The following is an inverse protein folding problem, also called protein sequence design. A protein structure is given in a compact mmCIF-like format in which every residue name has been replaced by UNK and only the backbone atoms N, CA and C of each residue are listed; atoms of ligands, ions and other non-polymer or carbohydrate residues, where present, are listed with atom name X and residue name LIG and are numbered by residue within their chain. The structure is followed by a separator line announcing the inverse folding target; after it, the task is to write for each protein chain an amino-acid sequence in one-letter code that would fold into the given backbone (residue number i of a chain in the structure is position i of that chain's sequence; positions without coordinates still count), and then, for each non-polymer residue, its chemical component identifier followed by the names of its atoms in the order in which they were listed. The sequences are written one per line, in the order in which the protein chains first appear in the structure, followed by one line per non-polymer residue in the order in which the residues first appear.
data_IF_087310867923
#
_entry.id   IF_087310867923
#
_cell.length_a   1.000
_cell.length_b   1.000
_cell.length_c   1.000
_cell.angle_alpha   90.00
_cell.angle_beta   90.00
_cell.angle_gamma   90.00
#
_symmetry.space_group_name_H-M   'P 1'
#
loop_
_entity.id
_entity.type
_entity.pdbx_description
1 polymer ?
#
# COMPACT_ATOMS: atom_id res chain seq x y z
N UNK A 1 -13.09 1.36 -10.44
CA UNK A 1 -13.51 1.10 -8.98
C UNK A 1 -14.15 -0.54 -9.27
N UNK A 2 -13.91 -0.94 -7.98
CA UNK A 2 -14.31 -2.29 -7.97
C UNK A 2 -16.04 -1.92 -6.78
N UNK A 3 -16.99 -2.84 -7.75
CA UNK A 3 -18.23 -2.69 -7.51
C UNK A 3 -18.92 -2.06 -5.63
N UNK A 4 -17.70 -2.90 -4.45
CA UNK A 4 -17.83 -2.76 -3.39
C UNK A 4 -17.27 -1.53 -2.85
N UNK A 5 -16.43 -0.69 -3.64
CA UNK A 5 -15.89 0.67 -3.18
C UNK A 5 -16.54 1.61 -3.35
N UNK A 6 -17.41 1.24 -4.79
CA UNK A 6 -18.27 2.55 -5.49
C UNK A 6 -19.45 2.31 -4.22
N UNK A 7 -19.81 1.19 -3.78
CA UNK A 7 -20.82 1.20 -2.70
C UNK A 7 -21.02 1.69 -1.56
N UNK A 8 -19.57 1.39 -1.06
CA UNK A 8 -19.69 1.66 0.03
C UNK A 8 -18.93 3.41 0.55
N UNK A 9 -18.74 4.31 -0.62
CA UNK A 9 -18.14 5.37 -0.94
C UNK A 9 -19.50 6.53 -1.02
N UNK A 10 -20.24 5.81 -1.57
CA UNK A 10 -21.66 6.16 -1.66
C UNK A 10 -21.97 6.25 -0.42
N UNK A 11 -22.99 5.25 -0.14
CA UNK A 11 -23.22 5.72 1.36
C UNK A 11 -22.29 6.33 2.49
N UNK A 12 -20.94 6.33 2.55
CA UNK A 12 -20.24 7.31 3.35
C UNK A 12 -20.76 9.17 2.83
N UNK A 13 -21.15 9.08 1.07
CA UNK A 13 -21.12 10.40 0.70
C UNK A 13 -22.61 10.98 1.26
N UNK A 14 -23.78 10.37 1.12
CA UNK A 14 -25.11 10.37 1.52
C UNK A 14 -25.06 10.96 3.14
N UNK A 15 -24.12 9.97 3.96
CA UNK A 15 -24.55 10.17 5.49
C UNK A 15 -23.68 11.36 5.47
N UNK A 16 -23.13 12.24 4.71
CA UNK A 16 -22.38 13.62 4.41
C UNK A 16 -21.07 13.50 5.58
N UNK A 17 -20.64 12.00 5.59
CA UNK A 17 -19.40 12.17 6.55
C UNK A 17 -17.87 12.50 5.55
N UNK A 18 -17.02 13.03 6.28
CA UNK A 18 -16.05 13.29 5.81
C UNK A 18 -15.11 11.63 5.23
N UNK A 19 -14.57 11.81 3.89
CA UNK A 19 -13.68 10.70 3.84
C UNK A 19 -12.05 10.69 4.26
N UNK A 20 -11.92 10.65 5.44
CA UNK A 20 -10.85 10.65 5.86
C UNK A 20 -10.05 9.72 5.33
N UNK A 21 -9.08 9.93 5.75
CA UNK A 21 -7.79 8.31 5.61
C UNK A 21 -8.23 6.98 6.63
N UNK A 22 -8.67 7.12 7.48
CA UNK A 22 -8.99 6.23 8.42
C UNK A 22 -10.38 5.59 7.77
N UNK A 23 -11.17 6.19 7.34
CA UNK A 23 -12.71 5.88 6.51
C UNK A 23 -12.22 4.75 5.19
N UNK A 24 -11.32 5.56 4.52
CA UNK A 24 -10.56 4.85 3.33
C UNK A 24 -10.00 3.85 3.62
N UNK A 25 -9.43 3.52 5.01
CA UNK A 25 -8.63 2.41 5.23
C UNK A 25 -9.60 1.16 5.26
N UNK A 26 -10.61 1.83 6.22
CA UNK A 26 -12.42 0.69 6.41
C UNK A 26 -12.64 0.31 5.45
N UNK A 27 -12.77 1.00 4.62
CA UNK A 27 -13.70 0.80 3.26
C UNK A 27 -12.55 -0.11 2.10
N UNK A 28 -11.39 0.11 2.15
CA UNK A 28 -10.50 -0.78 1.38
C UNK A 28 -10.28 -2.04 2.26
N UNK A 29 -10.85 -2.50 3.55
CA UNK A 29 -10.42 -3.17 4.40
C UNK A 29 -11.66 -4.07 4.13
N UNK A 30 -12.90 -3.42 3.97
CA UNK A 30 -14.17 -4.54 4.05
C UNK A 30 -14.20 -4.69 2.34
N UNK A 31 -13.43 -3.88 1.37
CA UNK A 31 -13.62 -4.62 0.07
C UNK A 31 -12.53 -5.24 -0.42
N UNK A 32 -11.38 -5.71 0.27
CA UNK A 32 -10.14 -6.53 0.55
C UNK A 32 -9.70 -5.92 -0.85
N UNK A 33 -9.35 -4.65 -1.13
CA UNK A 33 -8.72 -3.65 -1.95
C UNK A 33 -7.42 -3.00 -0.88
N UNK A 34 -6.51 -2.59 -2.11
CA UNK A 34 -4.94 -1.79 -1.00
C UNK A 34 -5.43 -0.18 -0.81
N UNK A 35 -5.44 0.06 0.88
CA UNK A 35 -6.15 0.91 1.28
C UNK A 35 -4.99 2.09 0.83
N UNK A 36 -4.09 2.18 0.11
CA UNK A 36 -2.82 3.18 -0.45
C UNK A 36 -3.28 3.65 -1.96
N UNK A 37 -3.48 2.70 -2.90
CA UNK A 37 -3.90 2.62 -3.79
C UNK A 37 -5.56 3.43 -3.73
N UNK A 38 -6.34 2.69 -2.79
CA UNK A 38 -7.87 3.02 -3.14
C UNK A 38 -7.94 5.09 -2.40
N UNK A 39 -7.16 5.21 -1.58
CA UNK A 39 -6.59 6.50 -1.36
C UNK A 39 -5.92 6.98 -2.53
N UNK A 40 -5.27 6.76 -3.45
CA UNK A 40 -4.74 7.12 -4.10
C UNK A 40 -5.70 7.56 -5.75
N UNK A 41 -6.49 6.78 -5.92
CA UNK A 41 -7.61 6.54 -6.73
C UNK A 41 -8.82 8.01 -6.63
N UNK A 42 -8.83 7.68 -5.02
CA UNK A 42 -9.65 8.56 -4.22
C UNK A 42 -9.33 9.86 -4.46
N UNK A 43 -8.18 10.22 -4.08
CA UNK A 43 -7.26 11.49 -4.08
C UNK A 43 -7.39 11.99 -5.27
N UNK A 44 -7.50 11.34 -6.57
CA UNK A 44 -7.72 11.76 -8.19
C UNK A 44 -8.90 12.17 -8.78
N UNK A 45 -9.86 11.88 -7.51
CA UNK A 45 -11.39 11.98 -7.82
C UNK A 45 -11.54 13.67 -6.77
N UNK A 46 -10.95 13.37 -5.61
CA UNK A 46 -10.99 14.79 -4.67
C UNK A 46 -10.59 16.21 -5.42
N UNK A 47 -9.76 16.01 -6.28
CA UNK A 47 -9.17 17.30 -6.60
C UNK A 47 -9.86 17.98 -7.78
N UNK A 48 -10.91 17.17 -8.30
CA UNK A 48 -12.24 17.74 -8.68
C UNK A 48 -13.56 18.26 -7.93
N UNK A 49 -13.35 17.83 -6.66
CA UNK A 49 -14.64 18.34 -5.57
C UNK A 49 -14.07 19.55 -5.05
N UNK A 50 -12.38 19.71 -4.93
CA UNK A 50 -11.86 20.73 -4.44
C UNK A 50 -12.20 22.30 -5.56
N UNK A 51 -12.04 22.16 -6.38
CA UNK A 51 -12.58 23.61 -7.32
C UNK A 51 -13.88 24.27 -7.14
N UNK A 52 -15.06 24.07 -6.96
CA UNK A 52 -16.05 24.86 -6.49
C UNK A 52 -16.03 25.65 -5.11
N UNK A 53 -15.03 25.79 -4.13
CA UNK A 53 -15.12 26.31 -3.20
C UNK A 53 -13.60 26.72 -2.97
N UNK A 54 -13.13 27.99 -3.38
CA UNK A 54 -12.65 29.06 -2.91
C UNK A 54 -11.47 29.20 -3.04
N UNK A 55 -10.69 30.02 -3.61
CA UNK A 55 -9.83 30.80 -3.22
C UNK A 55 -8.04 30.18 -3.20
N UNK A 56 -7.61 30.51 -4.34
CA UNK A 56 -5.67 31.04 -4.28
C UNK A 56 -5.16 30.74 -3.31
N UNK A 57 -4.31 29.39 -3.40
CA UNK A 57 -2.87 29.43 -3.29
C UNK A 57 -2.23 28.62 -3.98
N UNK A 58 -0.99 29.33 -4.43
CA UNK A 58 -0.29 28.57 -5.85
C UNK A 58 -0.27 27.16 -5.84
N UNK A 59 -0.62 26.18 -6.39
CA UNK A 59 -0.43 24.56 -6.68
C UNK A 59 0.61 24.78 -6.95
N UNK A 60 1.84 24.53 -6.01
CA UNK A 60 3.10 23.88 -5.82
C UNK A 60 2.74 22.51 -6.79
N UNK A 61 3.36 22.26 -7.99
CA UNK A 61 3.23 21.14 -8.23
C UNK A 61 3.85 20.04 -7.43
N UNK A 62 3.57 19.01 -6.65
CA UNK A 62 3.97 17.98 -6.12
C UNK A 62 4.19 16.81 -6.99
N UNK A 63 5.19 17.43 -7.36
CA UNK A 63 6.25 16.24 -8.32
C UNK A 63 6.72 15.19 -7.85
N UNK A 64 6.29 14.16 -7.66
CA UNK A 64 6.88 12.93 -7.36
C UNK A 64 8.34 12.98 -7.32
N UNK A 65 9.07 12.99 -6.21
CA UNK A 65 9.95 12.69 -5.87
C UNK A 65 9.70 10.94 -4.68
N UNK A 66 9.30 9.67 -5.14
CA UNK A 66 9.98 8.98 -4.29
C UNK A 66 10.93 8.55 -4.74
N UNK A 67 12.23 9.88 -5.09
CA UNK A 67 13.75 8.94 -5.25
C UNK A 67 14.06 8.78 -3.81
N UNK A 68 14.22 7.82 -3.22
CA UNK A 68 14.61 7.05 -2.08
C UNK A 68 15.32 6.03 -3.41
N UNK A 69 16.90 5.90 -3.04
CA UNK A 69 17.25 5.02 -3.45
C UNK A 69 17.59 3.78 -2.59
N UNK A 70 16.65 3.28 -1.96
CA UNK A 70 16.65 2.06 -1.14
C UNK A 70 15.16 1.69 -0.69
N UNK A 71 14.44 1.85 -1.88
CA UNK A 71 13.23 1.23 -1.16
C UNK A 71 12.81 -0.50 -1.48
N UNK A 72 12.37 -1.02 -1.01
CA UNK A 72 12.08 -2.20 -0.22
C UNK A 72 9.71 -2.63 -0.84
N UNK A 73 9.58 -2.94 -1.02
CA UNK A 73 7.71 -3.67 -1.30
C UNK A 73 7.68 -4.98 -0.96
N UNK A 74 6.88 -4.92 -0.04
CA UNK A 74 6.24 -6.59 0.27
C UNK A 74 5.08 -6.54 -0.65
N UNK A 75 5.32 -8.09 -1.63
CA UNK A 75 4.05 -7.95 -2.58
C UNK A 75 3.21 -8.94 -1.82
N UNK A 76 3.22 -9.01 -0.86
CA UNK A 76 1.64 -9.52 -0.17
C UNK A 76 1.02 -8.62 0.26
N UNK A 77 1.10 -7.33 0.80
CA UNK A 77 0.65 -6.18 1.14
C UNK A 77 1.00 -4.97 0.39
N UNK A 78 1.89 -4.51 -0.62
CA UNK A 78 2.35 -3.65 -0.94
C UNK A 78 2.92 -2.54 -0.50
N UNK A 79 3.04 -2.73 1.07
CA UNK A 79 4.07 -2.03 1.92
C UNK A 79 5.27 -1.75 1.59
N UNK A 80 5.57 -0.31 0.92
CA UNK A 80 6.85 -0.17 1.39
C UNK A 80 7.61 0.26 2.59
N UNK A 81 8.97 -0.16 2.39
CA UNK A 81 9.83 0.40 3.82
C UNK A 81 11.26 0.95 2.56
N UNK A 82 11.35 1.88 3.71
CA UNK A 82 13.02 2.69 3.65
C UNK A 82 13.88 1.61 4.05
N UNK A 83 13.73 0.00 4.44
CA UNK A 83 15.07 -0.39 5.18
C UNK A 83 14.36 -2.04 4.79
N UNK A 84 14.88 -2.43 3.97
CA UNK A 84 15.02 -3.93 4.32
C UNK A 84 14.91 -5.19 5.28
N UNK A 85 15.54 -4.71 6.66
CA UNK A 85 15.69 -5.29 7.53
C UNK A 85 13.97 -5.40 8.29
N UNK A 86 13.59 -3.97 8.04
CA UNK A 86 11.97 -3.41 8.75
C UNK A 86 11.08 -4.83 7.53
N UNK A 87 11.20 -4.57 6.41
CA UNK A 87 10.84 -5.79 5.51
C UNK A 87 10.65 -6.80 5.75
N UNK A 88 11.51 -7.60 6.42
CA UNK A 88 12.40 -8.52 7.11
C UNK A 88 11.33 -8.99 8.46
N UNK A 89 11.64 -7.81 9.00
CA UNK A 89 10.61 -8.02 10.63
C UNK A 89 9.28 -8.22 10.16
N UNK A 90 8.53 -7.56 9.25
CA UNK A 90 7.23 -7.29 8.46
C UNK A 90 6.94 -8.89 8.13
N UNK A 91 7.66 -9.25 7.54
CA UNK A 91 7.23 -10.58 6.66
C UNK A 91 7.33 -12.14 7.61
N UNK A 92 7.93 -11.90 8.58
CA UNK A 92 8.05 -12.78 9.88
C UNK A 92 7.03 -12.63 11.10
N UNK A 93 7.03 -11.52 10.95
CA UNK A 93 5.98 -11.06 11.82
C UNK A 93 4.37 -11.60 11.63
N UNK A 94 4.45 -11.63 10.34
CA UNK A 94 2.59 -11.72 9.59
C UNK A 94 2.66 -13.42 9.46
N UNK A 95 4.20 -13.89 9.42
CA UNK A 95 3.86 -15.47 9.17
C UNK A 95 3.47 -16.05 10.60
N UNK A 96 4.19 -15.67 11.76
CA UNK A 96 4.09 -15.89 12.83
C UNK A 96 2.25 -15.59 13.37
N UNK A 97 1.89 -14.67 12.83
CA UNK A 97 0.25 -14.26 12.87
C UNK A 97 -0.81 -15.17 11.83
N UNK A 98 -0.04 -16.36 11.30
CA UNK A 98 -0.44 -17.20 10.17
C UNK A 98 -1.27 -16.46 9.08
N UNK A 99 -0.68 -15.54 8.69
CA UNK A 99 -1.32 -14.75 7.52
C UNK A 99 -1.12 -15.45 6.26
N UNK A 100 -2.07 -16.38 5.50
CA UNK A 100 -1.58 -17.13 4.20
C UNK A 100 -0.95 -16.04 2.99
N UNK A 101 -0.98 -14.98 3.33
CA UNK A 101 -0.33 -14.11 1.55
C UNK A 101 1.12 -13.65 2.24
N UNK A 102 1.57 -13.55 3.63
CA UNK A 102 2.65 -13.58 3.93
C UNK A 102 3.78 -14.96 4.30
N UNK A 103 3.14 -16.14 4.57
CA UNK A 103 3.58 -17.59 4.41
C UNK A 103 3.77 -18.17 3.01
N UNK A 104 2.92 -17.99 2.23
CA UNK A 104 3.41 -17.56 0.79
C UNK A 104 4.06 -17.18 0.15
N UNK A 105 4.36 -16.05 0.40
CA UNK A 105 5.61 -15.75 0.28
C UNK A 105 6.81 -15.86 1.10
N UNK A 106 6.76 -16.00 1.89
CA UNK A 106 7.89 -17.12 2.73
C UNK A 106 8.43 -18.11 2.17
N UNK A 107 7.54 -19.08 2.06
CA UNK A 107 7.93 -20.21 1.30
C UNK A 107 8.69 -19.86 -0.14
N UNK A 108 8.14 -18.93 -0.86
CA UNK A 108 8.71 -18.83 -2.11
C UNK A 108 9.88 -18.06 -1.78
N UNK A 109 10.35 -16.87 -1.00
CA UNK A 109 11.81 -16.52 -0.41
C UNK A 109 12.92 -17.78 -0.30
N UNK A 110 11.94 -18.36 0.78
CA UNK A 110 12.94 -19.58 1.36
C UNK A 110 13.83 -20.83 0.00
N UNK A 111 12.36 -20.50 -0.71
CA UNK A 111 12.78 -22.02 -1.45
C UNK A 111 14.18 -20.99 -2.46
N UNK A 112 13.93 -19.92 -2.85
CA UNK A 112 15.05 -19.20 -3.56
C UNK A 112 16.78 -18.98 -2.79
N UNK A 113 16.28 -19.13 -1.81
CA UNK A 113 17.27 -19.40 -0.84
C UNK A 113 17.76 -20.38 -0.77
N UNK A 114 17.54 -21.59 -1.04
CA UNK A 114 17.77 -22.86 -1.28
C UNK A 114 18.42 -23.05 -2.29
N UNK A 115 17.88 -22.30 -3.64
CA UNK A 115 18.31 -22.83 -4.46
C UNK A 115 19.73 -22.00 -5.52
N UNK A 116 19.84 -20.15 -4.64
CA UNK A 116 20.70 -19.65 -4.94
C UNK A 116 21.98 -19.93 -3.35
N UNK A 117 21.70 -20.44 -2.92
CA UNK A 117 22.47 -20.23 -1.51
C UNK A 117 22.59 -19.08 -0.74
N UNK A 118 21.63 -18.06 -0.91
CA UNK A 118 22.15 -17.10 -0.38
C UNK A 118 21.06 -16.90 0.89
N UNK A 119 21.43 -16.21 2.24
CA UNK A 119 20.22 -16.04 3.11
C UNK A 119 19.27 -15.19 2.75
N UNK A 120 18.27 -15.50 3.63
CA UNK A 120 16.95 -14.82 3.50
C UNK A 120 16.87 -13.56 3.31
N UNK A 121 17.65 -13.27 4.38
CA UNK A 121 17.87 -11.13 4.37
C UNK A 121 18.12 -11.22 2.80
N UNK A 122 19.20 -11.72 2.75
CA UNK A 122 19.89 -11.05 1.55
C UNK A 122 18.70 -11.08 0.38
N UNK A 123 18.03 -12.38 -0.04
CA UNK A 123 16.79 -12.35 -1.04
C UNK A 123 16.03 -11.49 -1.00
N UNK A 124 16.07 -10.57 0.17
CA UNK A 124 14.66 -10.03 1.05
C UNK A 124 15.64 -8.91 0.13
N UNK A 125 16.74 -8.33 0.19
CA UNK A 125 16.96 -7.39 0.25
C UNK A 125 17.52 -6.62 -1.50
N UNK A 126 17.54 -8.09 -2.21
CA UNK A 126 17.52 -8.42 -3.76
C UNK A 126 16.67 -8.00 -4.24
N UNK A 127 16.09 -9.24 -4.32
CA UNK A 127 14.28 -9.49 -4.78
C UNK A 127 13.03 -8.39 -4.82
N UNK A 128 13.13 -8.23 -3.47
CA UNK A 128 11.73 -7.27 -2.95
C UNK A 128 12.26 -5.76 -3.30
N UNK A 129 13.22 -5.45 -3.80
CA UNK A 129 13.74 -3.77 -4.04
C UNK A 129 12.82 -3.72 -4.74
N UNK A 130 12.32 -2.22 -4.82
CA UNK A 130 11.94 -1.29 -5.99
C UNK A 130 12.38 -1.17 -7.36
N UNK A 131 12.11 -1.48 -8.29
CA UNK A 131 12.16 -1.02 -9.47
C UNK A 131 11.50 0.01 -10.18
#
# INVERSE_FOLDING_TARGET
MGSCVDKLINIVQEAKAPLTIEVVKSIAYLCHEDPYNLWYKLASVYTTIVTEQRSSTKAQSIQTKHETEKCWKCPACNKIFDDYKHLVNHITYFVKQHDVSHIDLYKKLKKISSDTGKTFSEIVASELKCS
#
